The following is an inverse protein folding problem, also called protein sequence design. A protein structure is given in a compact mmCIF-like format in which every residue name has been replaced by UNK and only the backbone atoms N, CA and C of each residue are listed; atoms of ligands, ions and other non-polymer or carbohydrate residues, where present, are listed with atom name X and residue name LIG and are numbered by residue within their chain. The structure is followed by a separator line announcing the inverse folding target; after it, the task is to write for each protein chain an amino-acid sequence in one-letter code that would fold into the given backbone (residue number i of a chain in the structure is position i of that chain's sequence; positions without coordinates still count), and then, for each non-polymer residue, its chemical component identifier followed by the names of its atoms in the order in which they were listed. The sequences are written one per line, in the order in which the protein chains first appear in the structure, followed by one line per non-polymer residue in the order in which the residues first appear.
data_IF_921058822308
#
_entry.id   IF_921058822308
#
_cell.length_a   1.000
_cell.length_b   1.000
_cell.length_c   1.000
_cell.angle_alpha   90.00
_cell.angle_beta   90.00
_cell.angle_gamma   90.00
#
_symmetry.space_group_name_H-M   'P 1'
#
loop_
_entity.id
_entity.type
_entity.pdbx_description
1 polymer ?
#
# COMPACT_ATOMS: atom_id res chain seq x y z
N UNK A 1 4.36 22.69 5.32
CA UNK A 1 3.44 23.05 4.38
C UNK A 1 2.18 22.16 4.44
N UNK A 2 2.55 21.16 4.07
CA UNK A 2 1.90 20.05 3.06
C UNK A 2 1.05 19.28 4.63
N UNK A 3 1.65 18.93 5.41
CA UNK A 3 1.37 18.49 7.01
C UNK A 3 0.25 19.10 7.54
N UNK A 4 0.24 20.35 7.22
CA UNK A 4 -0.83 21.53 7.91
C UNK A 4 -1.74 21.15 7.14
N UNK A 5 -2.05 21.16 5.65
CA UNK A 5 -3.01 21.16 4.91
C UNK A 5 -3.78 19.52 5.50
N UNK A 6 -3.23 18.70 5.08
CA UNK A 6 -3.43 17.36 5.59
C UNK A 6 -3.74 17.21 6.87
N UNK A 7 -3.48 18.10 8.05
CA UNK A 7 -3.87 18.14 8.98
C UNK A 7 -3.31 16.79 10.03
N UNK A 8 -2.03 16.89 9.44
CA UNK A 8 -0.94 15.78 10.18
C UNK A 8 -0.08 16.03 10.57
N UNK A 9 0.46 15.35 11.41
CA UNK A 9 2.02 15.56 12.23
C UNK A 9 3.15 16.15 12.04
N UNK A 10 3.51 15.55 10.67
CA UNK A 10 4.60 15.42 10.20
C UNK A 10 4.13 15.58 8.11
N UNK A 11 5.18 15.36 7.52
CA UNK A 11 5.03 15.54 5.88
C UNK A 11 7.21 14.99 6.26
N UNK A 12 6.73 13.82 5.03
CA UNK A 12 8.36 13.51 4.81
C UNK A 12 8.54 14.00 2.69
N UNK A 13 9.00 15.01 3.18
CA UNK A 13 9.49 15.82 1.15
C UNK A 13 10.33 14.13 0.29
N UNK A 14 10.25 13.83 -0.38
CA UNK A 14 10.89 12.60 -1.67
C UNK A 14 11.01 12.76 -2.60
N UNK A 15 11.47 12.17 -3.57
CA UNK A 15 11.89 12.18 -5.08
C UNK A 15 11.01 12.55 -5.96
N UNK A 16 9.98 11.31 -5.77
CA UNK A 16 9.05 11.15 -6.47
C UNK A 16 7.66 10.97 -5.85
N UNK A 17 6.63 10.85 -6.40
CA UNK A 17 5.18 9.98 -5.69
C UNK A 17 5.69 8.71 -5.69
N UNK A 18 6.49 7.53 -6.67
CA UNK A 18 6.24 6.02 -6.21
C UNK A 18 7.57 5.78 -4.99
N UNK A 19 8.86 7.26 -4.92
CA UNK A 19 9.28 7.08 -3.71
C UNK A 19 8.59 7.71 -2.44
N UNK A 20 7.76 8.15 -2.43
CA UNK A 20 6.61 8.51 -1.37
C UNK A 20 5.74 7.48 -0.93
N UNK A 21 5.39 6.45 -1.69
CA UNK A 21 4.59 5.56 -1.58
C UNK A 21 5.48 4.32 -1.63
N UNK A 22 6.94 3.88 -2.07
CA UNK A 22 7.37 3.03 -1.44
C UNK A 22 8.46 2.87 0.01
N UNK A 23 8.40 3.93 0.02
CA UNK A 23 9.53 4.52 1.39
C UNK A 23 8.48 4.23 2.70
N UNK A 24 6.99 4.19 2.01
CA UNK A 24 6.37 3.96 3.16
C UNK A 24 5.93 2.46 3.36
N UNK A 25 5.71 1.50 2.25
CA UNK A 25 5.84 0.26 2.64
C UNK A 25 6.78 -0.38 3.38
N UNK A 26 8.50 -0.01 2.81
CA UNK A 26 9.44 -0.24 3.42
C UNK A 26 9.46 -0.19 4.58
N UNK A 27 9.14 0.99 4.83
CA UNK A 27 9.40 1.57 7.16
C UNK A 27 8.39 0.75 7.56
N UNK A 28 6.92 0.31 7.12
CA UNK A 28 6.00 -0.59 7.97
C UNK A 28 6.28 -2.00 7.31
N UNK A 29 6.95 -2.84 6.44
CA UNK A 29 6.45 -4.14 5.80
C UNK A 29 8.04 -4.79 6.31
N UNK A 30 7.67 -6.24 6.41
CA UNK A 30 8.75 -7.43 6.52
C UNK A 30 8.57 -8.46 5.60
N UNK A 31 9.71 -8.74 5.71
CA UNK A 31 9.52 -10.54 4.98
C UNK A 31 8.06 -11.00 6.21
N UNK A 32 7.13 -12.33 4.84
CA UNK A 32 5.87 -12.73 5.46
C UNK A 32 4.73 -11.91 5.88
N UNK A 33 4.70 -10.16 5.98
CA UNK A 33 3.47 -9.59 5.98
C UNK A 33 2.47 -9.25 4.55
N UNK A 34 1.60 -9.38 4.76
CA UNK A 34 0.42 -9.11 3.69
C UNK A 34 0.08 -7.76 3.36
N UNK A 35 -0.29 -7.52 2.58
CA UNK A 35 -1.14 -6.02 2.23
C UNK A 35 -2.93 -6.63 1.09
N UNK A 36 -3.24 -6.06 1.18
CA UNK A 36 -4.38 -5.44 0.18
C UNK A 36 -4.58 -4.64 -0.29
N UNK A 37 -4.34 -4.90 -1.24
CA UNK A 37 -4.75 -3.57 -2.70
C UNK A 37 -6.04 -3.47 -3.77
N UNK A 38 -6.22 -2.37 -3.95
CA UNK A 38 -7.20 -1.90 -5.16
C UNK A 38 -6.77 -2.66 -6.34
N UNK A 39 -7.92 -2.89 -7.19
CA UNK A 39 -7.68 -3.19 -8.61
C UNK A 39 -7.16 -2.01 -9.44
N UNK A 40 -7.76 -0.89 -9.04
CA UNK A 40 -7.77 0.26 -9.89
C UNK A 40 -6.87 1.25 -9.25
N UNK A 41 -5.76 0.81 -9.07
CA UNK A 41 -4.29 1.98 -8.49
C UNK A 41 -4.04 2.15 -9.87
N UNK A 42 -2.42 2.92 -9.85
CA UNK A 42 -2.06 3.39 -10.62
C UNK A 42 -0.84 2.56 -11.02
N UNK A 43 -0.64 1.86 -12.08
CA UNK A 43 0.04 0.92 -13.22
C UNK A 43 1.21 0.32 -12.42
N UNK A 44 2.50 1.62 -12.18
CA UNK A 44 3.40 0.94 -11.84
C UNK A 44 3.30 0.60 -10.21
N UNK A 45 2.65 1.42 -9.44
CA UNK A 45 1.92 1.10 -8.04
C UNK A 45 1.89 -1.05 -8.49
N UNK A 46 0.69 -0.91 -8.91
CA UNK A 46 0.23 -2.14 -9.09
C UNK A 46 1.08 -3.11 -9.53
N UNK A 47 2.28 -2.86 -10.35
CA UNK A 47 3.26 -3.61 -10.89
C UNK A 47 4.67 -3.79 -9.70
N UNK A 48 4.45 -3.05 -8.74
CA UNK A 48 5.36 -3.10 -7.45
C UNK A 48 4.75 -4.25 -6.43
N UNK A 49 3.06 -4.39 -6.42
CA UNK A 49 2.41 -5.24 -5.45
C UNK A 49 2.62 -6.55 -6.16
N UNK A 50 2.46 -6.73 -7.54
CA UNK A 50 2.32 -7.47 -7.99
C UNK A 50 3.51 -8.46 -8.14
N UNK A 51 4.90 -8.15 -8.83
CA UNK A 51 5.85 -8.64 -9.30
C UNK A 51 7.15 -8.20 -8.29
N UNK A 52 7.24 -7.38 -7.76
CA UNK A 52 8.51 -6.40 -6.98
C UNK A 52 8.45 -7.45 -5.44
N UNK A 53 6.84 -6.75 -4.69
CA UNK A 53 7.22 -6.94 -3.03
C UNK A 53 7.03 -8.59 -3.35
N UNK A 54 6.59 -9.42 -4.43
CA UNK A 54 7.13 -10.91 -3.59
C UNK A 54 8.56 -11.16 -4.45
N UNK A 55 9.26 -10.39 -4.44
CA UNK A 55 10.54 -10.70 -4.20
C UNK A 55 11.32 -10.29 -2.92
N UNK A 56 10.84 -9.66 -1.77
CA UNK A 56 10.57 -9.29 -0.60
C UNK A 56 10.25 -10.28 0.68
N UNK A 57 9.67 -11.41 -0.36
CA UNK A 57 8.89 -12.44 0.59
C UNK A 57 7.56 -11.28 1.40
N UNK A 58 7.10 -10.29 0.74
CA UNK A 58 5.35 -9.77 1.12
C UNK A 58 4.55 -10.37 -0.02
N UNK A 59 3.52 -11.06 0.52
CA UNK A 59 2.08 -11.08 -0.24
C UNK A 59 1.02 -9.50 -0.55
N UNK A 60 0.54 -10.24 -1.67
CA UNK A 60 -0.34 -9.35 -1.64
C UNK A 60 -1.84 -9.76 -2.32
N UNK A 61 -3.12 -9.27 -1.69
CA UNK A 61 -4.17 -9.65 -2.23
C UNK A 61 -4.91 -8.31 -2.98
N UNK A 62 -4.95 -8.64 -4.12
CA UNK A 62 -5.99 -7.37 -5.03
C UNK A 62 -7.73 -7.78 -4.73
N UNK A 63 -8.19 -6.93 -4.72
CA UNK A 63 -10.06 -6.80 -4.29
C UNK A 63 -10.30 -5.48 -4.81
N UNK A 64 -11.67 -5.60 -4.85
CA UNK A 64 -12.16 -4.17 -5.23
C UNK A 64 -12.50 -3.73 -3.90
N UNK A 65 -11.76 -2.44 -3.76
CA UNK A 65 -12.62 -1.44 -2.35
C UNK A 65 -13.25 -1.03 -2.08
N UNK A 66 -14.32 -1.07 -3.33
CA UNK A 66 -16.05 -0.28 -2.74
C UNK A 66 -16.51 -1.51 -2.43
N UNK A 67 -16.01 -2.42 -2.61
CA UNK A 67 -16.98 -3.72 -1.79
C UNK A 67 -16.16 -4.13 -0.38
N UNK A 68 -16.22 -3.79 0.55
CA UNK A 68 -16.30 -3.66 2.41
C UNK A 68 -15.90 -5.19 2.47
N UNK A 69 -16.73 -6.04 1.81
CA UNK A 69 -16.92 -7.07 2.82
C UNK A 69 -15.56 -8.31 1.37
N UNK A 70 -15.48 -8.12 0.58
CA UNK A 70 -14.60 -8.48 -0.24
C UNK A 70 -12.86 -7.84 0.86
N UNK A 71 -13.00 -6.35 0.93
CA UNK A 71 -11.75 -6.15 1.90
C UNK A 71 -11.77 -6.94 2.99
N UNK A 72 -12.71 -7.21 3.87
CA UNK A 72 -12.76 -7.90 5.43
C UNK A 72 -12.41 -9.10 5.23
N UNK A 73 -12.82 -9.78 3.77
CA UNK A 73 -12.06 -11.60 3.67
C UNK A 73 -10.69 -11.50 3.06
N UNK A 74 -10.34 -10.80 2.59
CA UNK A 74 -8.89 -10.41 2.19
C UNK A 74 -8.08 -9.97 3.46
N UNK A 75 -8.21 -9.55 4.60
CA UNK A 75 -7.73 -9.11 5.77
C UNK A 75 -7.49 -10.71 6.49
N UNK A 76 -6.21 -10.74 6.73
CA UNK A 76 -5.41 -11.70 7.55
C UNK A 76 -4.76 -11.60 9.01
N UNK A 77 -4.35 -12.01 10.04
CA UNK A 77 -3.32 -11.68 10.63
C UNK A 77 -2.48 -11.62 10.45
N UNK A 78 -1.71 -11.17 9.20
CA UNK A 78 -0.61 -11.02 8.35
C UNK A 78 -0.54 -9.59 8.29
N UNK A 79 -2.09 -8.87 7.64
CA UNK A 79 -1.99 -7.86 6.97
C UNK A 79 -1.61 -6.45 7.58
N UNK A 80 -0.89 -6.01 6.88
CA UNK A 80 -0.56 -5.17 7.63
C UNK A 80 -0.98 -3.25 6.97
N UNK A 81 -1.38 -3.31 5.47
CA UNK A 81 -1.48 -2.70 4.60
C UNK A 81 -2.77 -2.61 4.32
N UNK A 82 -3.63 -1.73 3.69
CA UNK A 82 -5.01 -1.36 3.40
C UNK A 82 -4.67 0.11 2.30
N UNK A 83 -4.50 -0.50 1.02
CA UNK A 83 -4.10 0.34 -0.53
C UNK A 83 -5.28 0.75 -1.15
N UNK A 84 -5.19 1.89 -1.76
CA UNK A 84 -6.42 2.14 -2.65
C UNK A 84 -5.70 3.68 -3.22
N UNK A 85 -6.20 4.16 -4.54
CA UNK A 85 -6.38 5.46 -4.81
C UNK A 85 -7.79 5.72 -5.08
N UNK A 86 -7.96 7.19 -5.23
CA UNK A 86 -9.66 7.85 -4.74
C UNK A 86 -9.72 9.61 -5.75
#
# INVERSE_FOLDING_TARGET
QVALLESADGCLAVASGMAAVSTTWFALLKTGDHIVSDWTTYSSTHEMFDHRLTDFGIETTFVDTTDIEQVRQAVTDRTKIIYFET
#
